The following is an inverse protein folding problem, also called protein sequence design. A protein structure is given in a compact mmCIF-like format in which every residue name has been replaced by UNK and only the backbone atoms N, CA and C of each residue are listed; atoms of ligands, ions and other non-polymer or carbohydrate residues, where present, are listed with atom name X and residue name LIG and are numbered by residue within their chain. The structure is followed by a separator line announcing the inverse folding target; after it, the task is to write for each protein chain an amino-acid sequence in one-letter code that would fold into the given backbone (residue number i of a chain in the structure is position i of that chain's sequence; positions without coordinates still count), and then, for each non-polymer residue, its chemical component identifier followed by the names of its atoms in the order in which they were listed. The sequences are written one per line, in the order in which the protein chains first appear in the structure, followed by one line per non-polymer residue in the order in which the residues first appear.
data_IF_166259208227
#
_entry.id   IF_166259208227
#
_cell.length_a   1.000
_cell.length_b   1.000
_cell.length_c   1.000
_cell.angle_alpha   90.00
_cell.angle_beta   90.00
_cell.angle_gamma   90.00
#
_symmetry.space_group_name_H-M   'P 1'
#
loop_
_entity.id
_entity.type
_entity.pdbx_description
1 polymer ?
#
# COMPACT_ATOMS: atom_id res chain seq x y z
N UNK A 1 28.82 -45.98 24.52
CA UNK A 1 27.26 -44.88 24.81
C UNK A 1 28.37 -43.48 24.73
N UNK A 2 28.17 -42.59 23.57
CA UNK A 2 27.10 -41.98 23.01
C UNK A 2 26.90 -40.35 24.21
N UNK A 3 27.32 -39.41 24.18
CA UNK A 3 26.39 -38.21 23.10
C UNK A 3 27.52 -37.82 22.81
N UNK A 4 26.57 -37.42 21.59
CA UNK A 4 26.94 -36.06 20.07
C UNK A 4 26.18 -35.23 20.58
N UNK A 5 26.79 -34.25 21.45
CA UNK A 5 25.92 -33.04 20.80
C UNK A 5 25.60 -32.59 19.79
N UNK A 6 24.60 -32.00 19.42
CA UNK A 6 24.03 -31.78 18.13
C UNK A 6 24.06 -30.33 18.01
N UNK A 7 25.28 -29.66 16.84
CA UNK A 7 25.25 -28.16 16.54
C UNK A 7 24.45 -27.79 15.64
N UNK A 8 23.50 -27.03 16.73
CA UNK A 8 22.14 -26.10 16.13
C UNK A 8 22.87 -25.07 14.99
N UNK A 9 22.54 -25.77 13.61
CA UNK A 9 22.78 -24.73 12.14
C UNK A 9 22.00 -23.96 12.22
N UNK A 10 22.89 -22.60 12.42
CA UNK A 10 22.34 -21.51 12.04
C UNK A 10 22.20 -20.89 10.75
N UNK A 11 22.28 -22.14 9.62
CA UNK A 11 22.15 -21.70 8.10
C UNK A 11 20.43 -22.04 7.73
N UNK A 12 19.42 -22.49 8.39
CA UNK A 12 18.17 -22.04 8.15
C UNK A 12 17.21 -21.14 7.95
N UNK A 13 18.55 -19.71 9.11
CA UNK A 13 18.13 -18.30 8.79
C UNK A 13 17.99 -17.78 7.95
N UNK A 14 19.41 -18.11 7.13
CA UNK A 14 19.67 -17.20 5.28
C UNK A 14 18.29 -17.01 4.37
N UNK A 15 17.22 -18.32 4.78
CA UNK A 15 16.69 -19.10 3.32
C UNK A 15 15.19 -18.28 3.63
N UNK A 16 14.70 -17.56 4.50
CA UNK A 16 13.22 -16.41 4.51
C UNK A 16 13.43 -15.44 3.27
N UNK A 17 14.81 -15.00 2.69
CA UNK A 17 13.87 -14.12 1.94
C UNK A 17 13.92 -14.83 0.18
N UNK A 18 13.18 -15.89 -0.01
CA UNK A 18 12.83 -16.18 -1.01
C UNK A 18 11.32 -16.75 -1.38
N UNK A 19 10.50 -15.53 -0.90
CA UNK A 19 9.37 -16.18 -0.89
C UNK A 19 8.67 -14.68 -1.83
N UNK A 20 8.52 -15.11 -3.06
CA UNK A 20 8.00 -14.19 -4.14
C UNK A 20 6.44 -13.37 -3.87
N UNK A 21 6.71 -12.16 -3.40
CA UNK A 21 5.51 -11.42 -2.68
C UNK A 21 5.23 -11.10 -3.99
N UNK A 22 5.06 -11.88 -4.89
CA UNK A 22 4.56 -11.53 -6.33
C UNK A 22 3.13 -11.39 -6.51
N UNK A 23 1.97 -10.92 -5.67
CA UNK A 23 0.60 -10.60 -5.63
C UNK A 23 0.05 -9.54 -5.42
N UNK A 24 0.51 -9.04 -4.79
CA UNK A 24 -0.06 -7.86 -3.65
C UNK A 24 0.88 -6.70 -3.83
N UNK A 25 0.06 -5.37 -4.46
CA UNK A 25 0.07 -4.09 -5.08
C UNK A 25 0.51 -3.41 -3.69
N UNK A 26 1.18 -2.47 -3.54
CA UNK A 26 1.69 -0.98 -2.90
C UNK A 26 0.93 -0.57 -2.11
N UNK A 27 0.46 -0.37 -1.51
CA UNK A 27 -0.59 0.63 -0.53
C UNK A 27 0.03 1.93 -0.78
N UNK A 28 -1.65 2.71 -1.38
CA UNK A 28 -1.79 3.71 -2.04
C UNK A 28 -1.32 5.11 -0.97
N UNK A 29 -1.24 5.09 0.08
CA UNK A 29 -0.50 5.48 0.75
C UNK A 29 0.78 6.09 0.43
N UNK A 30 1.61 4.49 0.41
CA UNK A 30 2.37 4.43 0.79
C UNK A 30 2.95 5.41 -0.68
N UNK A 31 3.02 5.00 -1.87
CA UNK A 31 2.68 5.44 -3.28
C UNK A 31 2.86 6.98 -2.75
N UNK A 32 1.79 7.51 -2.48
CA UNK A 32 1.61 9.12 -2.37
C UNK A 32 2.73 9.41 -1.64
N UNK A 33 3.71 9.27 -0.36
CA UNK A 33 4.61 9.10 0.06
C UNK A 33 6.03 9.44 -0.48
N UNK A 34 6.30 8.08 -1.22
CA UNK A 34 7.38 7.99 -1.85
C UNK A 34 7.29 8.93 -3.75
N UNK A 35 6.14 9.00 -4.13
CA UNK A 35 6.04 10.00 -5.14
C UNK A 35 6.51 11.25 -4.58
N UNK A 36 5.63 11.87 -3.59
CA UNK A 36 6.14 13.44 -3.59
C UNK A 36 7.54 13.42 -2.62
N UNK A 37 8.29 12.06 -1.94
CA UNK A 37 9.12 12.79 -1.65
C UNK A 37 10.84 12.32 -2.95
N UNK A 38 10.33 11.58 -3.62
CA UNK A 38 10.77 11.72 -5.55
C UNK A 38 10.82 12.79 -5.80
N UNK A 39 9.72 13.42 -6.05
CA UNK A 39 9.97 14.76 -6.75
C UNK A 39 10.44 16.03 -5.90
N UNK A 40 10.10 16.11 -4.49
CA UNK A 40 11.03 16.68 -3.77
C UNK A 40 12.65 17.16 -4.23
N UNK A 41 13.05 15.27 -3.69
CA UNK A 41 14.76 15.39 -3.82
C UNK A 41 15.27 15.35 -5.07
N UNK A 42 14.46 15.11 -6.07
CA UNK A 42 14.61 15.16 -7.65
C UNK A 42 14.74 16.44 -7.76
N UNK A 43 13.61 17.68 -7.73
CA UNK A 43 13.89 18.92 -7.84
C UNK A 43 14.93 19.85 -6.95
N UNK A 44 15.45 19.14 -6.41
CA UNK A 44 16.29 19.79 -5.26
C UNK A 44 17.74 19.26 -5.76
N UNK A 45 17.84 18.91 -6.84
CA UNK A 45 19.38 17.82 -7.66
C UNK A 45 19.62 16.98 -7.10
N UNK A 46 19.12 15.86 -6.10
CA UNK A 46 19.68 14.92 -5.80
C UNK A 46 19.64 13.64 -6.67
N UNK A 47 20.67 13.19 -7.02
CA UNK A 47 20.77 12.13 -7.94
C UNK A 47 19.57 11.30 -7.66
N UNK A 48 18.92 10.60 -8.55
CA UNK A 48 18.01 9.08 -8.36
C UNK A 48 18.58 8.10 -7.16
N UNK A 49 19.11 7.62 -7.66
CA UNK A 49 19.78 6.47 -6.99
C UNK A 49 19.28 6.84 -5.42
N UNK A 50 20.03 8.35 -5.34
CA UNK A 50 20.01 8.69 -3.50
C UNK A 50 18.78 8.92 -3.19
N UNK A 51 18.11 9.44 -4.39
CA UNK A 51 16.50 9.91 -4.29
C UNK A 51 15.58 8.65 -3.44
N UNK A 52 15.85 7.65 -4.36
CA UNK A 52 15.18 6.41 -4.16
C UNK A 52 15.24 5.44 -2.82
N UNK A 53 16.95 5.94 -2.45
CA UNK A 53 17.12 5.08 -1.00
C UNK A 53 16.51 5.68 0.01
N UNK A 54 16.23 7.11 0.10
CA UNK A 54 15.90 8.36 1.43
C UNK A 54 14.52 8.28 1.41
N UNK A 55 13.86 8.19 0.05
CA UNK A 55 12.64 7.99 -0.37
C UNK A 55 11.34 6.70 0.14
N UNK A 56 12.45 5.86 0.01
CA UNK A 56 11.88 4.24 0.46
C UNK A 56 12.03 4.28 1.86
N UNK A 57 12.76 4.88 2.73
CA UNK A 57 12.41 5.15 4.23
C UNK A 57 11.19 5.82 4.71
N UNK A 58 10.74 6.53 4.17
CA UNK A 58 10.04 7.48 4.85
C UNK A 58 8.63 6.64 4.67
N UNK A 59 8.68 5.65 3.72
CA UNK A 59 6.95 4.60 3.83
C UNK A 59 7.47 3.87 4.72
N UNK A 60 6.46 3.18 5.81
CA UNK A 60 6.29 2.23 6.92
C UNK A 60 6.09 1.05 6.36
N UNK A 61 5.64 0.82 4.55
CA UNK A 61 5.26 -0.45 4.50
C UNK A 61 6.42 -1.14 3.94
N UNK A 62 6.80 -2.12 4.55
CA UNK A 62 8.22 -3.13 3.72
C UNK A 62 8.17 -3.79 2.25
N UNK A 63 6.84 -4.03 1.95
CA UNK A 63 6.39 -4.36 0.51
C UNK A 63 7.01 -2.88 -0.43
N UNK A 64 6.93 -2.21 0.00
CA UNK A 64 7.37 -0.77 -0.86
C UNK A 64 9.01 -0.21 -0.81
N UNK A 65 8.81 -1.00 0.44
CA UNK A 65 10.79 -0.56 0.83
C UNK A 65 11.65 -1.59 -0.26
N UNK A 66 11.03 -2.88 -0.50
CA UNK A 66 11.66 -4.35 -1.07
C UNK A 66 11.31 -3.59 -2.26
N UNK A 67 9.94 -3.14 -2.54
CA UNK A 67 9.95 -3.05 -4.31
C UNK A 67 11.02 -1.64 -4.56
N UNK A 68 11.10 -0.95 -3.84
CA UNK A 68 12.25 0.40 -4.17
C UNK A 68 13.74 0.10 -3.82
N UNK A 69 13.99 -0.84 -3.03
CA UNK A 69 15.45 -1.42 -3.41
C UNK A 69 15.46 -2.11 -4.41
N UNK A 70 14.73 -2.92 -5.20
CA UNK A 70 14.82 -3.59 -6.67
C UNK A 70 14.98 -2.85 -7.26
N UNK A 71 14.04 -1.80 -7.48
CA UNK A 71 14.54 -0.60 -8.78
C UNK A 71 15.53 -0.04 -8.49
N UNK A 72 16.19 0.16 -7.12
CA UNK A 72 17.44 0.62 -7.03
C UNK A 72 18.92 0.02 -7.47
N UNK A 73 18.19 -1.53 -7.22
CA UNK A 73 19.62 -2.21 -8.16
C UNK A 73 19.32 -2.62 -9.28
N UNK A 74 18.22 -2.31 -10.44
CA UNK A 74 18.58 -1.85 -11.74
C UNK A 74 18.99 -1.02 -12.18
N UNK A 75 18.66 0.19 -11.45
CA UNK A 75 19.45 1.46 -12.31
C UNK A 75 20.88 1.73 -11.81
N UNK A 76 21.00 1.11 -10.63
CA UNK A 76 22.82 0.88 -10.34
C UNK A 76 23.61 -0.52 -11.42
N UNK A 77 22.80 -1.41 -12.28
CA UNK A 77 23.21 -2.58 -13.17
C UNK A 77 22.86 -1.37 -14.57
N UNK A 78 22.80 -0.27 -14.54
CA UNK A 78 22.30 0.56 -15.63
C UNK A 78 20.86 0.38 -16.25
N UNK A 79 19.60 -0.01 -15.73
CA UNK A 79 18.58 -0.17 -16.21
C UNK A 79 17.64 1.22 -16.14
N UNK A 80 17.24 1.16 -16.84
CA UNK A 80 16.69 2.69 -16.45
C UNK A 80 15.23 2.61 -15.47
N UNK A 81 14.21 3.56 -15.00
CA UNK A 81 13.99 3.76 -13.85
C UNK A 81 12.66 2.74 -14.31
N UNK A 82 11.71 2.84 -15.39
CA UNK A 82 10.99 2.15 -15.66
C UNK A 82 10.95 0.61 -15.55
N UNK A 83 11.86 0.17 -16.60
CA UNK A 83 12.65 -1.45 -16.54
C UNK A 83 12.66 -1.48 -14.87
N UNK A 84 13.31 -1.03 -14.30
CA UNK A 84 13.20 -1.28 -12.83
C UNK A 84 12.22 -1.66 -12.19
N UNK A 85 11.38 -0.40 -12.34
CA UNK A 85 9.93 -0.95 -11.83
C UNK A 85 9.10 -2.39 -12.38
N UNK A 86 8.99 -1.81 -13.78
CA UNK A 86 8.38 -3.24 -14.27
C UNK A 86 8.53 -4.55 -13.89
N UNK A 87 9.98 -4.87 -13.17
CA UNK A 87 10.72 -5.82 -13.06
C UNK A 87 10.36 -6.23 -11.38
N UNK A 88 9.56 -5.77 -10.68
CA UNK A 88 8.73 -5.68 -9.47
C UNK A 88 7.33 -6.14 -9.30
N UNK A 89 6.80 -6.74 -11.08
CA UNK A 89 6.30 -7.55 -11.10
C UNK A 89 4.66 -6.34 -11.07
N UNK A 90 4.04 -6.69 -10.29
CA UNK A 90 2.86 -6.10 -9.38
C UNK A 90 2.32 -5.11 -8.48
N UNK A 91 3.65 -4.77 -8.02
CA UNK A 91 3.96 -3.80 -6.38
C UNK A 91 3.66 -2.47 -7.39
N UNK A 92 4.13 -2.26 -8.44
CA UNK A 92 3.73 -0.86 -9.11
C UNK A 92 2.37 -0.45 -10.07
N UNK A 93 1.45 0.43 -10.01
CA UNK A 93 0.38 0.13 -10.84
C UNK A 93 0.60 0.50 -12.12
N UNK A 94 0.17 0.02 -12.92
CA UNK A 94 0.58 0.37 -14.69
C UNK A 94 0.24 2.02 -14.81
N UNK A 95 -0.47 2.42 -15.09
CA UNK A 95 -0.66 3.83 -14.85
C UNK A 95 0.86 4.73 -14.53
N UNK A 96 1.25 4.20 -13.36
CA UNK A 96 2.49 4.50 -12.49
C UNK A 96 3.58 4.21 -13.40
N UNK A 97 3.93 3.25 -14.00
CA UNK A 97 5.01 2.96 -14.97
C UNK A 97 4.68 4.03 -16.74
N UNK A 98 3.56 3.60 -16.83
CA UNK A 98 3.92 4.39 -18.30
C UNK A 98 3.55 5.99 -18.03
N UNK A 99 3.39 6.55 -16.80
CA UNK A 99 3.46 8.00 -17.02
C UNK A 99 5.02 8.42 -16.30
N UNK A 100 5.85 7.64 -15.43
CA UNK A 100 6.98 7.58 -15.16
C UNK A 100 8.00 6.94 -16.60
N UNK A 101 7.46 6.25 -17.22
CA UNK A 101 8.39 6.15 -18.97
C UNK A 101 8.27 7.39 -19.73
N UNK A 102 7.37 8.04 -19.98
CA UNK A 102 6.67 9.42 -19.97
C UNK A 102 7.37 10.43 -19.78
N UNK A 103 7.98 10.56 -18.42
CA UNK A 103 8.43 11.67 -17.83
C UNK A 103 9.98 11.35 -17.51
N UNK A 104 10.76 10.01 -17.83
CA UNK A 104 11.90 9.41 -18.24
C UNK A 104 12.52 10.13 -19.20
N UNK A 105 11.42 10.07 -20.24
CA UNK A 105 11.75 9.96 -21.83
C UNK A 105 11.83 11.54 -22.33
N UNK A 106 10.53 12.23 -21.52
CA UNK A 106 10.59 13.70 -21.79
C UNK A 106 11.88 14.46 -20.32
N UNK A 107 12.53 14.18 -19.79
CA UNK A 107 13.11 14.81 -18.29
C UNK A 107 11.85 15.65 -17.67
N UNK A 108 10.50 14.82 -17.72
CA UNK A 108 9.57 16.07 -16.85
C UNK A 108 9.43 14.73 -15.87
N UNK A 109 10.15 13.59 -15.22
CA UNK A 109 10.01 13.31 -14.50
C UNK A 109 9.28 13.80 -12.88
N UNK A 110 10.01 14.67 -12.53
CA UNK A 110 9.86 15.72 -11.42
C UNK A 110 8.31 15.70 -11.49
N UNK A 111 7.51 16.16 -12.41
CA UNK A 111 6.42 16.55 -12.81
C UNK A 111 5.82 15.73 -12.58
N UNK A 112 5.96 14.49 -13.21
CA UNK A 112 5.16 13.77 -13.27
C UNK A 112 4.70 12.72 -12.11
N UNK A 113 6.02 12.75 -10.81
CA UNK A 113 5.68 12.14 -10.06
C UNK A 113 4.90 13.46 -8.56
N UNK A 114 5.11 14.59 -9.11
CA UNK A 114 4.35 15.41 -8.08
C UNK A 114 2.67 15.20 -8.79
N UNK A 115 2.33 14.99 -10.01
CA UNK A 115 0.79 14.26 -10.40
C UNK A 115 0.30 13.12 -9.91
N UNK A 116 1.41 12.45 -9.67
CA UNK A 116 0.79 10.56 -9.73
C UNK A 116 0.95 11.05 -8.07
N UNK A 117 1.48 11.81 -6.99
CA UNK A 117 1.40 11.91 -5.85
C UNK A 117 0.00 12.82 -5.34
N UNK A 118 -0.35 13.84 -6.04
CA UNK A 118 -1.75 14.27 -6.08
C UNK A 118 -2.50 13.29 -6.59
N UNK A 119 -2.58 12.32 -7.39
CA UNK A 119 -4.08 11.91 -7.85
C UNK A 119 -4.16 10.64 -7.13
N UNK A 120 -2.93 9.84 -6.42
CA UNK A 120 -2.90 8.74 -5.52
C UNK A 120 -3.71 9.91 -4.16
N UNK A 121 -3.29 11.17 -3.83
CA UNK A 121 -3.58 11.53 -2.57
C UNK A 121 -5.33 11.79 -2.92
N UNK A 122 -5.44 12.37 -3.97
CA UNK A 122 -7.07 12.18 -4.68
C UNK A 122 -7.74 10.93 -4.40
N UNK A 123 -7.15 9.64 -4.98
CA UNK A 123 -7.93 8.47 -4.82
C UNK A 123 -7.92 8.10 -3.63
N UNK A 124 -7.18 8.42 -2.13
CA UNK A 124 -7.63 8.06 -0.92
C UNK A 124 -8.30 9.13 -0.26
N UNK A 125 -8.68 10.72 -0.60
CA UNK A 125 -9.76 11.45 -0.18
C UNK A 125 -10.77 10.87 -0.54
N UNK A 126 -11.27 10.50 -2.13
CA UNK A 126 -12.37 10.47 -2.99
C UNK A 126 -12.96 8.81 -1.91
N UNK A 127 -11.89 7.81 -1.63
CA UNK A 127 -12.52 6.64 -0.94
C UNK A 127 -12.86 7.16 0.39
N UNK A 128 -12.14 7.88 1.05
CA UNK A 128 -11.95 8.17 2.63
C UNK A 128 -13.62 9.15 2.98
N UNK A 129 -14.02 9.91 2.15
CA UNK A 129 -15.28 10.87 1.95
C UNK A 129 -16.36 9.80 1.58
N UNK A 130 -16.14 8.72 0.69
CA UNK A 130 -16.85 7.67 0.26
C UNK A 130 -17.60 7.04 1.49
N UNK A 131 -16.36 6.67 2.44
CA UNK A 131 -17.07 5.95 3.21
C UNK A 131 -17.54 6.96 4.48
N UNK A 132 -17.22 7.77 4.91
CA UNK A 132 -17.76 8.89 5.65
C UNK A 132 -19.29 9.52 5.22
N UNK A 133 -19.47 9.53 4.11
CA UNK A 133 -20.85 9.29 3.88
C UNK A 133 -21.91 8.16 4.06
N UNK A 134 -21.65 7.47 3.92
CA UNK A 134 -21.78 5.88 3.78
C UNK A 134 -22.02 5.82 5.18
N UNK A 135 -21.10 5.77 6.38
CA UNK A 135 -21.09 5.40 8.13
C UNK A 135 -22.25 5.69 8.50
N UNK A 136 -23.05 7.23 8.62
CA UNK A 136 -23.92 8.17 9.25
C UNK A 136 -25.10 6.97 8.44
N UNK A 137 -25.55 6.70 7.47
CA UNK A 137 -27.09 5.95 7.22
C UNK A 137 -26.81 4.66 7.59
N UNK A 138 -25.69 3.78 7.21
CA UNK A 138 -25.28 2.33 8.34
C UNK A 138 -25.66 2.37 9.77
N UNK A 139 -25.34 3.29 10.48
CA UNK A 139 -25.69 3.88 11.74
C UNK A 139 -26.92 3.56 11.93
N UNK A 140 -27.53 4.56 11.17
CA UNK A 140 -29.26 4.67 11.44
C UNK A 140 -30.25 3.60 10.72
N UNK A 141 -29.62 2.77 9.68
CA UNK A 141 -29.69 1.28 9.58
C UNK A 141 -30.04 0.54 10.62
N UNK A 142 -28.66 0.37 11.43
CA UNK A 142 -28.38 -0.44 12.38
C UNK A 142 -29.42 -0.25 13.78
N UNK A 143 -29.71 0.95 14.04
CA UNK A 143 -30.35 1.13 14.95
C UNK A 143 -32.06 1.40 14.38
N UNK A 144 -32.42 1.35 13.36
CA UNK A 144 -33.61 0.97 12.79
C UNK A 144 -34.23 -0.24 13.05
N UNK A 145 -33.50 -1.21 12.69
CA UNK A 145 -33.36 -2.62 12.94
C UNK A 145 -33.65 -2.95 14.51
N UNK A 146 -32.40 -2.61 15.25
CA UNK A 146 -32.49 -2.76 16.34
C UNK A 146 -34.24 -1.99 17.20
N UNK A 147 -34.41 -1.44 16.88
CA UNK A 147 -36.02 -0.83 17.69
C UNK A 147 -37.06 -1.21 16.94
N UNK A 148 -37.01 -1.79 15.63
CA UNK A 148 -38.07 -2.88 14.91
C UNK A 148 -38.11 -4.08 15.85
N UNK A 149 -36.82 -4.74 16.00
CA UNK A 149 -36.71 -6.03 16.77
C UNK A 149 -37.06 -6.47 17.90
N UNK A 150 -36.61 -4.85 18.82
CA UNK A 150 -36.92 -4.81 20.15
C UNK A 150 -38.87 -4.70 20.17
N UNK A 151 -39.35 -3.59 19.47
CA UNK A 151 -40.97 -3.96 19.06
C UNK A 151 -41.49 -5.44 18.86
N UNK A 152 -41.23 -5.54 18.31
CA UNK A 152 -41.69 -7.40 17.81
C UNK A 152 -41.55 -8.07 18.89
N UNK A 153 -40.07 -8.29 19.93
CA UNK A 153 -40.02 -8.55 20.90
C UNK A 153 -41.02 -8.41 22.10
N UNK A 154 -40.83 -7.38 22.11
CA UNK A 154 -41.85 -6.78 23.77
C UNK A 154 -43.33 -7.06 22.88
N UNK A 155 -44.10 -6.58 21.95
CA UNK A 155 -45.21 -7.31 21.80
C UNK A 155 -45.51 -8.80 22.03
N UNK A 156 -44.64 -9.76 21.66
CA UNK A 156 -44.65 -11.23 21.48
C UNK A 156 -44.50 -11.37 22.87
N UNK A 157 -43.71 -10.61 24.38
CA UNK A 157 -43.87 -10.83 25.27
C UNK A 157 -45.49 -10.40 25.95
N UNK A 158 -45.82 -9.28 25.78
CA UNK A 158 -46.99 -8.96 26.42
C UNK A 158 -48.52 -9.83 26.11
N UNK A 159 -48.33 -10.20 24.80
CA UNK A 159 -49.32 -10.92 24.49
C UNK A 159 -49.38 -11.89 25.12
N UNK A 160 -48.17 -12.90 25.38
CA UNK A 160 -48.42 -14.19 26.33
C UNK A 160 -48.85 -13.56 27.67
N UNK A 161 -48.59 -12.52 28.21
CA UNK A 161 -48.82 -12.43 29.59
C UNK A 161 -50.22 -12.24 29.87
N UNK A 162 -51.12 -11.78 29.02
CA UNK A 162 -52.48 -11.03 28.92
C UNK A 162 -53.43 -12.43 28.68
N UNK A 163 -53.22 -13.33 27.95
CA UNK A 163 -53.67 -15.06 27.91
C UNK A 163 -54.04 -15.58 28.71
N UNK A 164 -53.80 -15.52 29.83
CA UNK A 164 -54.32 -16.09 31.18
C UNK A 164 -55.42 -15.11 32.19
#
# INVERSE_FOLDING_TARGET
MSESTPAFNRQGLANFSEFPLSGRRIRTESLVLVCRSLSILLSSGVGIKKALKLSAKKTGNQRCQEAMRGVFDAINRGDDLTTGMKEQGNAFPPLMIDLVNVGEQTGSLVEVLKSLSLHYENLIRLRKDFYRQITWPVLQLVMAIFVVALLIFLLGEIAKTTGT
#
